data_IF_877516339086
#
_entry.id   IF_877516339086
#
_cell.length_a   1.000
_cell.length_b   1.000
_cell.length_c   1.000
_cell.angle_alpha   90.00
_cell.angle_beta   90.00
_cell.angle_gamma   90.00
#
_symmetry.space_group_name_H-M   'P 1'
#
loop_
_entity.id
_entity.type
_entity.pdbx_description
1 polymer ?
#
# COMPACT_ATOMS: atom_id res chain seq x y z
N UNK A 1 5.53 -4.27 -28.01
CA UNK A 1 4.65 -5.17 -26.75
C UNK A 1 3.03 -4.46 -27.22
N UNK A 2 2.18 -5.15 -27.92
CA UNK A 2 1.10 -4.39 -27.60
C UNK A 2 -0.08 -4.92 -25.89
N UNK A 3 0.45 -3.37 -25.22
CA UNK A 3 -0.47 -3.55 -23.99
C UNK A 3 -2.05 -3.81 -24.05
N UNK A 4 -2.54 -5.10 -24.43
CA UNK A 4 -4.20 -5.51 -24.18
C UNK A 4 -4.93 -4.15 -23.66
N UNK A 5 -5.78 -4.05 -24.24
CA UNK A 5 -6.51 -2.18 -23.54
C UNK A 5 -7.42 -3.32 -22.83
N UNK A 6 -7.48 -3.58 -21.61
CA UNK A 6 -8.90 -3.69 -21.09
C UNK A 6 -10.10 -2.75 -21.27
N UNK A 7 -10.85 -3.09 -22.55
CA UNK A 7 -11.83 -2.35 -23.25
C UNK A 7 -13.30 -2.09 -21.97
N UNK A 8 -13.29 -2.32 -20.74
CA UNK A 8 -14.15 -3.04 -19.92
C UNK A 8 -14.29 -1.22 -19.41
N UNK A 9 -15.68 -0.64 -19.15
CA UNK A 9 -15.79 0.47 -18.77
C UNK A 9 -15.38 0.64 -17.23
N UNK A 10 -14.77 1.45 -17.07
CA UNK A 10 -14.02 1.63 -15.34
C UNK A 10 -14.89 2.32 -14.87
N UNK A 11 -15.20 1.62 -13.49
CA UNK A 11 -16.26 2.35 -12.66
C UNK A 11 -15.58 3.58 -11.50
N UNK A 12 -14.82 2.85 -11.21
CA UNK A 12 -13.79 3.79 -10.37
C UNK A 12 -12.41 3.82 -10.97
N UNK A 13 -12.30 5.32 -10.86
CA UNK A 13 -10.99 5.96 -12.08
C UNK A 13 -10.29 6.71 -11.03
N UNK A 14 -8.74 7.30 -11.04
CA UNK A 14 -7.95 8.01 -10.38
C UNK A 14 -9.03 9.67 -10.50
N UNK A 15 -8.63 10.24 -9.34
CA UNK A 15 -9.48 11.59 -9.41
C UNK A 15 -8.50 12.82 -9.91
N UNK A 16 -8.76 13.65 -9.63
CA UNK A 16 -9.21 14.33 -8.29
C UNK A 16 -11.04 14.02 -9.02
N UNK A 17 -12.16 13.59 -8.04
CA UNK A 17 -13.30 13.57 -8.24
C UNK A 17 -14.28 14.51 -7.80
N UNK A 18 -13.51 15.39 -6.90
CA UNK A 18 -13.54 16.97 -6.35
C UNK A 18 -14.30 16.72 -4.85
N UNK A 19 -14.76 17.82 -4.10
CA UNK A 19 -15.43 17.77 -2.97
C UNK A 19 -16.55 16.60 -2.45
N UNK A 20 -16.79 16.00 -2.84
CA UNK A 20 -17.93 14.85 -2.66
C UNK A 20 -18.19 13.56 -3.75
N UNK A 21 -17.15 13.24 -3.76
CA UNK A 21 -17.64 12.14 -4.75
C UNK A 21 -18.68 10.88 -4.09
N UNK A 22 -19.51 10.30 -4.56
CA UNK A 22 -20.04 9.34 -4.48
C UNK A 22 -19.12 7.86 -3.95
N UNK A 23 -19.57 7.36 -3.32
CA UNK A 23 -18.97 6.77 -2.69
C UNK A 23 -19.07 5.23 -3.76
N UNK A 24 -17.85 3.98 -3.91
CA UNK A 24 -18.31 3.04 -4.89
C UNK A 24 -19.34 2.29 -4.52
N UNK A 25 -19.82 2.02 -3.11
CA UNK A 25 -20.78 1.60 -3.49
C UNK A 25 -22.16 1.76 -3.68
N UNK A 26 -22.04 3.21 -3.84
CA UNK A 26 -23.11 4.17 -4.91
C UNK A 26 -23.00 3.77 -6.27
N UNK A 27 -21.80 3.84 -6.83
CA UNK A 27 -22.20 3.08 -8.13
C UNK A 27 -22.19 2.21 -8.30
N UNK A 28 -22.62 1.09 -7.84
CA UNK A 28 -23.01 0.12 -7.53
C UNK A 28 -21.85 -1.33 -7.80
N UNK A 29 -20.56 -1.03 -6.67
CA UNK A 29 -19.65 -1.83 -6.91
C UNK A 29 -19.81 -1.98 -5.67
N UNK A 30 -19.50 -3.70 -5.71
CA UNK A 30 -19.42 -4.54 -4.41
C UNK A 30 -18.39 -4.81 -4.29
N UNK A 31 -18.36 -5.79 -3.02
CA UNK A 31 -16.72 -6.30 -3.02
C UNK A 31 -16.60 -7.67 -3.28
N UNK A 32 -15.42 -8.17 -3.36
CA UNK A 32 -14.90 -9.05 -4.14
C UNK A 32 -15.41 -10.21 -3.68
N UNK A 33 -15.76 -11.38 -3.47
CA UNK A 33 -15.53 -12.93 -2.86
C UNK A 33 -14.36 -13.52 -2.97
N UNK A 34 -13.90 -14.46 -2.33
CA UNK A 34 -12.61 -15.19 -1.83
C UNK A 34 -12.43 -16.05 -3.01
N UNK A 35 -10.91 -15.52 -3.55
CA UNK A 35 -10.19 -15.87 -4.97
C UNK A 35 -10.21 -14.60 -6.48
N UNK A 36 -11.80 -13.85 -5.86
CA UNK A 36 -11.92 -12.66 -6.82
C UNK A 36 -11.03 -11.44 -6.55
N UNK A 37 -10.77 -10.50 -7.27
CA UNK A 37 -10.41 -8.83 -6.71
C UNK A 37 -11.32 -8.03 -7.27
N UNK A 38 -11.29 -6.85 -7.12
CA UNK A 38 -11.65 -5.33 -7.77
C UNK A 38 -10.81 -5.22 -8.37
N UNK A 39 -11.15 -4.84 -9.64
CA UNK A 39 -10.45 -4.40 -11.26
C UNK A 39 -11.36 -2.87 -11.57
N UNK A 40 -10.97 -2.18 -10.83
CA UNK A 40 -11.67 -0.36 -11.28
C UNK A 40 -12.88 -0.64 -11.04
N UNK A 41 -13.66 -0.67 -10.13
CA UNK A 41 -14.91 -1.35 -9.82
C UNK A 41 -15.31 -2.28 -9.90
N UNK A 42 -14.79 -2.73 -11.00
CA UNK A 42 -15.04 -4.52 -11.65
C UNK A 42 -14.89 -5.55 -10.66
N UNK A 43 -15.77 -6.45 -11.10
CA UNK A 43 -15.29 -7.82 -10.30
C UNK A 43 -14.66 -8.32 -10.76
N UNK A 44 -13.39 -9.00 -10.79
CA UNK A 44 -12.58 -9.36 -11.53
C UNK A 44 -12.59 -11.32 -11.04
N UNK A 45 -13.16 -12.08 -11.59
CA UNK A 45 -12.90 -13.48 -11.22
C UNK A 45 -11.48 -14.19 -10.72
N UNK A 46 -10.39 -13.60 -11.43
CA UNK A 46 -8.88 -14.07 -10.93
C UNK A 46 -8.35 -13.11 -10.26
N UNK A 47 -8.38 -12.83 -9.00
CA UNK A 47 -7.12 -12.09 -7.88
C UNK A 47 -5.90 -11.57 -8.78
N UNK A 48 -5.08 -12.75 -9.14
CA UNK A 48 -4.03 -12.90 -10.06
C UNK A 48 -3.86 -11.67 -11.35
N UNK A 49 -5.25 -11.38 -11.78
CA UNK A 49 -5.36 -10.60 -13.11
C UNK A 49 -5.38 -8.87 -12.51
N UNK A 50 -5.76 -9.20 -11.35
CA UNK A 50 -6.03 -7.64 -10.27
C UNK A 50 -4.31 -7.25 -10.11
N UNK A 51 -3.57 -8.68 -9.53
CA UNK A 51 -2.05 -8.31 -8.77
C UNK A 51 -1.24 -8.15 -9.87
N UNK A 52 -1.29 -8.37 -11.39
CA UNK A 52 -0.34 -7.95 -12.32
C UNK A 52 -1.05 -6.55 -12.74
N UNK A 53 -1.83 -6.03 -13.04
CA UNK A 53 -2.15 -4.71 -12.85
C UNK A 53 -2.01 -3.78 -11.70
N UNK A 54 -1.97 -4.67 -10.97
CA UNK A 54 -1.28 -3.33 -9.44
C UNK A 54 0.18 -3.54 -9.60
N UNK A 55 0.60 -4.52 -10.14
CA UNK A 55 2.48 -4.52 -10.61
C UNK A 55 2.77 -3.69 -11.34
N UNK A 56 1.87 -3.69 -12.24
CA UNK A 56 2.18 -2.58 -13.52
C UNK A 56 1.94 -1.66 -13.22
N UNK A 57 0.93 -0.77 -12.64
CA UNK A 57 0.94 0.36 -12.14
C UNK A 57 2.11 1.08 -11.34
N UNK A 58 2.31 0.08 -10.27
CA UNK A 58 3.66 0.35 -9.38
C UNK A 58 5.02 0.44 -10.20
N UNK A 59 5.20 -0.30 -10.91
CA UNK A 59 6.83 -0.17 -11.67
C UNK A 59 6.65 0.38 -12.56
N UNK A 60 4.93 1.16 -13.11
CA UNK A 60 5.31 2.62 -14.43
C UNK A 60 4.86 4.03 -13.65
N UNK A 61 4.22 3.64 -12.45
CA UNK A 61 4.31 5.17 -11.95
C UNK A 61 5.32 5.99 -11.83
N UNK A 62 5.55 6.95 -11.76
CA UNK A 62 6.42 8.11 -10.63
C UNK A 62 5.81 8.18 -9.70
N UNK A 63 6.95 7.98 -8.88
CA UNK A 63 6.81 8.06 -6.71
C UNK A 63 6.01 7.46 -6.39
N UNK A 64 5.95 5.54 -7.12
CA UNK A 64 4.85 4.61 -6.01
C UNK A 64 5.50 4.31 -4.53
N UNK A 65 4.62 4.55 -4.25
CA UNK A 65 4.59 4.63 -2.66
C UNK A 65 3.89 3.43 -2.22
N UNK A 66 4.49 2.68 -1.02
CA UNK A 66 3.71 1.44 -0.68
C UNK A 66 3.36 2.35 0.91
N UNK A 67 2.21 2.07 1.68
CA UNK A 67 1.85 2.08 3.03
C UNK A 67 1.55 0.88 3.83
N UNK A 68 2.33 0.80 4.60
CA UNK A 68 2.21 -0.18 5.43
C UNK A 68 1.03 0.46 6.54
N UNK A 69 0.62 -0.33 6.95
CA UNK A 69 -0.33 -0.08 8.39
C UNK A 69 -0.10 -0.50 9.49
N UNK A 70 -1.08 -0.05 10.59
CA UNK A 70 -0.77 -0.39 11.75
C UNK A 70 -0.42 -2.09 12.29
N UNK A 71 -1.04 -2.86 11.46
CA UNK A 71 -1.30 -4.21 11.88
C UNK A 71 0.51 -5.24 10.91
N UNK A 72 0.73 -4.32 10.35
CA UNK A 72 2.48 -4.44 10.00
C UNK A 72 3.44 -4.02 10.71
N UNK A 73 3.20 -2.63 10.73
CA UNK A 73 4.80 -1.86 12.03
C UNK A 73 4.89 -1.86 13.04
N UNK A 74 4.19 -2.69 13.83
CA UNK A 74 4.50 -2.73 15.30
C UNK A 74 4.99 -4.49 15.15
N UNK A 75 5.78 -4.62 15.53
CA UNK A 75 6.67 -6.16 15.88
C UNK A 75 6.05 -6.84 16.96
N UNK A 76 4.84 -6.90 17.52
CA UNK A 76 3.72 -7.11 18.49
C UNK A 76 4.08 -9.43 18.36
N UNK A 77 3.92 -9.68 17.26
CA UNK A 77 4.14 -11.05 16.93
C UNK A 77 4.60 -11.43 16.10
N UNK A 78 5.09 -12.89 15.84
CA UNK A 78 5.70 -13.30 14.69
C UNK A 78 5.07 -13.17 13.66
N UNK A 79 3.49 -13.14 13.55
CA UNK A 79 3.11 -13.28 12.78
C UNK A 79 2.96 -11.57 11.71
N UNK A 80 3.50 -10.88 12.05
CA UNK A 80 3.40 -9.61 12.19
C UNK A 80 4.36 -8.80 11.56
N UNK A 81 6.05 -9.98 12.34
CA UNK A 81 6.96 -9.91 11.49
C UNK A 81 6.57 -10.34 10.34
N UNK A 82 6.22 -11.61 9.94
CA UNK A 82 6.40 -12.56 8.80
C UNK A 82 5.69 -11.48 7.44
N UNK A 83 4.53 -11.30 7.95
CA UNK A 83 4.00 -10.06 7.05
C UNK A 83 4.68 -8.56 6.82
N UNK A 84 5.41 -8.15 7.84
CA UNK A 84 6.32 -7.11 7.25
C UNK A 84 7.29 -7.18 6.28
N UNK A 85 8.35 -8.89 6.27
CA UNK A 85 9.12 -8.95 5.66
C UNK A 85 8.24 -9.66 4.72
N UNK A 86 6.80 -9.90 4.21
CA UNK A 86 6.37 -10.22 2.69
C UNK A 86 6.32 -9.09 2.19
N UNK A 87 5.93 -7.86 3.07
CA UNK A 87 5.65 -6.56 2.17
C UNK A 87 7.06 -6.19 1.75
N UNK A 88 7.85 -6.36 2.48
CA UNK A 88 9.63 -6.14 1.98
C UNK A 88 9.71 -6.48 1.04
N UNK A 89 9.47 -8.00 0.43
CA UNK A 89 9.10 -8.71 -0.64
C UNK A 89 8.69 -7.89 -1.83
N UNK A 90 7.73 -7.60 -1.90
CA UNK A 90 6.68 -6.73 -2.28
C UNK A 90 7.91 -5.34 -3.01
N UNK A 91 8.38 -4.60 -1.79
CA UNK A 91 9.22 -3.76 -2.05
C UNK A 91 10.56 -3.78 -3.45
N UNK A 92 11.35 -4.91 -2.40
CA UNK A 92 11.83 -5.23 -3.38
C UNK A 92 12.12 -5.51 -5.06
N UNK A 93 10.77 -5.76 -5.43
CA UNK A 93 10.51 -5.58 -6.74
C UNK A 93 10.04 -4.59 -7.39
N UNK A 94 9.97 -2.90 -6.95
CA UNK A 94 9.44 -1.95 -7.60
C UNK A 94 11.22 -0.93 -7.31
N UNK A 95 11.60 -0.39 -8.14
CA UNK A 95 12.45 0.12 -8.41
C UNK A 95 12.46 1.85 -7.83
N UNK A 96 12.61 2.73 -7.16
CA UNK A 96 12.59 3.77 -6.73
C UNK A 96 11.28 4.31 -5.33
N UNK A 97 10.88 2.94 -4.98
CA UNK A 97 9.85 2.57 -4.67
C UNK A 97 9.80 3.56 -2.88
N UNK A 98 9.30 4.57 -2.79
CA UNK A 98 8.98 5.06 -1.59
C UNK A 98 8.15 3.85 -0.44
N UNK A 99 8.57 3.74 0.39
CA UNK A 99 7.88 3.55 2.20
C UNK A 99 7.41 4.15 2.68
N UNK A 100 6.25 4.78 3.15
CA UNK A 100 5.87 6.11 3.92
C UNK A 100 4.59 5.50 5.12
N UNK A 101 4.89 5.05 6.45
CA UNK A 101 3.78 4.52 6.97
C UNK A 101 2.52 5.25 7.18
N UNK A 102 1.53 4.38 7.47
CA UNK A 102 0.38 4.96 8.42
C UNK A 102 0.91 4.62 9.77
N UNK A 103 1.45 5.01 10.98
CA UNK A 103 1.66 3.98 12.26
C UNK A 103 0.68 4.51 13.31
N UNK A 104 -0.44 5.28 12.89
CA UNK A 104 -1.60 5.22 13.51
C UNK A 104 -2.96 6.13 13.06
N UNK A 105 -4.33 6.04 13.64
CA UNK A 105 -5.30 6.57 12.53
C UNK A 105 -5.54 7.68 13.71
N UNK A 106 -5.05 8.27 14.50
CA UNK A 106 -5.65 8.96 15.28
C UNK A 106 -5.36 10.45 14.43
N UNK A 107 -6.66 11.69 14.72
CA UNK A 107 -6.41 13.00 13.83
C UNK A 107 -4.66 13.63 14.60
N UNK A 108 -3.59 13.62 13.29
CA UNK A 108 -2.38 14.60 13.67
C UNK A 108 -2.13 15.96 13.08
N UNK A 109 -3.20 16.36 12.98
CA UNK A 109 -3.65 18.16 12.42
C UNK A 109 -3.04 18.75 13.71
N UNK A 110 -2.85 20.00 14.07
CA UNK A 110 -1.88 20.47 12.06
C UNK A 110 -0.70 19.93 12.65
N UNK A 111 -0.04 19.32 12.85
CA UNK A 111 1.19 18.71 12.73
C UNK A 111 2.10 17.89 12.39
N UNK A 112 1.30 16.89 10.94
CA UNK A 112 1.59 16.20 9.97
C UNK A 112 2.91 16.35 9.52
N UNK A 113 3.76 16.01 9.01
CA UNK A 113 4.87 16.19 8.02
C UNK A 113 4.38 15.09 7.16
N UNK A 114 4.43 15.44 5.34
CA UNK A 114 3.86 14.71 4.72
C UNK A 114 5.03 13.73 4.52
N UNK A 115 5.76 14.18 4.45
CA UNK A 115 7.16 13.14 4.03
C UNK A 115 7.77 11.55 5.27
N UNK A 116 6.78 11.54 5.77
CA UNK A 116 7.44 10.66 7.28
C UNK A 116 5.97 9.94 7.28
N UNK A 117 4.98 10.45 7.32
CA UNK A 117 3.72 9.78 7.42
C UNK A 117 2.59 9.85 6.89
N UNK A 118 1.61 9.30 6.55
CA UNK A 118 0.32 9.21 5.74
C UNK A 118 -0.81 9.15 6.62
N UNK A 119 -1.73 10.02 7.12
CA UNK A 119 -3.16 9.83 7.72
C UNK A 119 -4.49 10.00 7.40
N UNK A 120 -4.76 9.47 8.05
CA UNK A 120 -6.59 8.49 7.40
C UNK A 120 -7.27 9.85 6.94
N UNK A 121 -7.23 10.56 8.00
CA UNK A 121 -7.96 11.98 7.64
C UNK A 121 -7.68 13.06 7.19
N UNK A 122 -6.37 13.32 6.49
CA UNK A 122 -5.53 14.06 5.80
C UNK A 122 -4.91 13.47 4.37
N UNK A 123 -5.12 12.39 3.90
CA UNK A 123 -4.18 11.75 2.92
C UNK A 123 -3.62 12.23 1.91
N UNK A 124 -4.57 13.54 1.41
CA UNK A 124 -3.82 13.90 -0.07
C UNK A 124 -2.67 14.79 0.75
N UNK A 125 -2.41 15.36 1.95
CA UNK A 125 -1.07 16.16 2.29
C UNK A 125 0.17 15.33 1.81
N UNK A 126 -0.26 13.89 2.42
CA UNK A 126 1.23 13.09 2.16
C UNK A 126 0.92 12.88 0.39
N UNK A 127 0.26 12.57 -0.03
CA UNK A 127 0.16 12.39 -1.85
C UNK A 127 0.47 13.67 -2.74
N UNK A 128 0.21 14.47 -2.20
CA UNK A 128 0.37 16.10 -3.23
C UNK A 128 2.02 16.41 -2.38
N UNK A 129 2.38 15.95 -1.38
CA UNK A 129 3.77 16.84 -0.82
C UNK A 129 4.91 15.82 -1.39
N UNK A 130 4.43 14.56 -1.79
CA UNK A 130 5.48 13.84 -2.40
C UNK A 130 5.39 13.38 -3.81
N UNK A 131 4.47 13.78 -4.25
CA UNK A 131 3.48 13.60 -5.69
C UNK A 131 3.66 12.30 -6.30
N UNK A 132 2.86 11.62 -5.12
CA UNK A 132 2.80 10.52 -5.40
C UNK A 132 1.29 9.61 -6.96
N UNK A 133 1.78 9.12 -7.52
CA UNK A 133 0.90 8.78 -8.59
C UNK A 133 0.09 7.45 -8.87
N UNK A 134 0.47 6.35 -7.85
CA UNK A 134 0.35 5.55 -6.97
C UNK A 134 0.56 5.06 -6.23
N UNK A 135 -0.26 4.14 -5.82
CA UNK A 135 0.25 3.76 -4.26
C UNK A 135 -0.70 2.25 -3.96
N UNK A 136 -0.15 1.57 -2.65
CA UNK A 136 -0.78 0.51 -2.26
C UNK A 136 -0.29 0.19 -0.85
N UNK A 137 -1.85 -0.05 -0.37
CA UNK A 137 -2.07 -0.16 1.32
C UNK A 137 -2.02 -1.49 1.24
N UNK A 138 -1.52 -1.43 2.73
CA UNK A 138 -0.98 -3.05 3.31
C UNK A 138 -0.85 -2.91 4.95
N UNK A 139 -1.61 -3.67 5.30
CA UNK A 139 -1.88 -3.73 6.75
C UNK A 139 -2.51 -3.08 7.44
N UNK A 140 -3.95 -2.14 6.87
CA UNK A 140 -4.49 -1.08 7.40
C UNK A 140 -5.89 -2.02 8.02
N UNK A 141 -6.62 -1.30 9.21
CA UNK A 141 -7.73 -1.21 9.20
C UNK A 141 -9.00 -1.07 7.85
N UNK A 142 -9.71 -1.87 8.04
CA UNK A 142 -10.71 -2.02 6.19
C UNK A 142 -11.73 -0.46 6.58
N UNK A 143 -11.81 -0.33 7.30
CA UNK A 143 -13.02 1.45 7.80
C UNK A 143 -11.61 2.47 7.45
N UNK A 144 -10.46 2.34 8.07
CA UNK A 144 -9.28 3.53 8.17
C UNK A 144 -9.02 3.42 6.26
N UNK A 145 -8.74 1.97 5.98
CA UNK A 145 -8.60 2.23 4.50
C UNK A 145 -9.69 3.04 3.60
N UNK A 146 -11.03 2.82 4.21
CA UNK A 146 -11.64 3.25 3.48
C UNK A 146 -11.84 4.64 3.25
N UNK A 147 -11.64 5.20 4.03
CA UNK A 147 -11.93 6.42 4.23
C UNK A 147 -10.73 7.03 3.65
N UNK A 148 -9.91 6.55 4.13
CA UNK A 148 -8.25 7.13 3.26
C UNK A 148 -8.65 7.37 1.80
N UNK A 149 -8.77 5.93 1.56
CA UNK A 149 -9.07 5.59 -0.31
C UNK A 149 -9.93 7.03 -0.35
N UNK A 150 -11.19 7.02 -0.03
CA UNK A 150 -12.24 7.97 -0.57
C UNK A 150 -11.59 9.15 -0.59
N UNK A 151 -11.28 9.78 0.53
CA UNK A 151 -10.05 11.45 0.54
C UNK A 151 -8.99 11.67 -0.60
N UNK A 152 -8.31 10.07 -0.80
CA UNK A 152 -7.77 10.49 -1.90
C UNK A 152 -7.66 10.26 -3.51
N UNK A 153 -9.14 9.77 -3.64
CA UNK A 153 -9.83 10.12 -5.03
C UNK A 153 -10.66 10.91 -5.16
N UNK A 154 -11.07 11.95 -3.89
CA UNK A 154 -11.68 13.20 -3.84
C UNK A 154 -10.62 14.28 -4.38
N UNK A 155 -9.65 14.62 -3.42
CA UNK A 155 -8.45 15.17 -3.86
C UNK A 155 -7.29 15.42 -4.68
N UNK A 156 -7.19 13.36 -5.02
CA UNK A 156 -5.94 13.23 -5.72
C UNK A 156 -6.27 12.63 -7.11
N UNK A 157 -5.17 12.81 -8.27
CA UNK A 157 -5.19 11.59 -9.35
C UNK A 157 -4.20 10.10 -8.81
N UNK A 158 -3.81 9.90 -7.79
CA UNK A 158 -2.94 9.22 -6.93
C UNK A 158 -4.20 7.87 -7.47
N UNK A 159 -3.46 6.86 -8.48
CA UNK A 159 -3.84 5.42 -8.31
C UNK A 159 -3.98 4.39 -7.39
N UNK A 160 -4.83 4.50 -6.35
CA UNK A 160 -4.75 3.49 -4.95
C UNK A 160 -5.21 1.80 -5.38
N UNK A 161 -4.20 1.07 -4.41
CA UNK A 161 -4.53 -0.33 -5.09
C UNK A 161 -4.64 -0.44 -3.50
N UNK A 162 -5.30 -1.82 -2.71
CA UNK A 162 -5.26 -2.31 -1.35
C UNK A 162 -4.85 -3.70 -1.49
N UNK A 163 -3.71 -4.30 -1.15
CA UNK A 163 -3.92 -5.84 0.02
C UNK A 163 -4.28 -6.28 1.16
N UNK A 164 -5.88 -6.61 1.08
CA UNK A 164 -6.27 -6.47 2.74
C UNK A 164 -6.81 -7.93 3.04
N UNK A 165 -6.19 -7.80 4.39
CA UNK A 165 -6.42 -8.72 5.25
C UNK A 165 -7.76 -9.90 5.00
N UNK A 166 -9.01 -8.88 5.39
CA UNK A 166 -10.40 -9.42 4.79
C UNK A 166 -10.83 -9.12 3.88
N UNK A 167 -11.85 -7.84 3.81
CA UNK A 167 -12.75 -8.12 2.70
C UNK A 167 -12.84 -7.65 1.23
N UNK A 168 -11.39 -7.00 1.50
CA UNK A 168 -11.31 -6.16 0.11
C UNK A 168 -11.51 -4.34 0.16
N UNK A 169 -11.26 -3.82 -0.63
CA UNK A 169 -11.44 -2.26 -0.37
C UNK A 169 -12.30 -1.66 -1.83
N UNK A 170 -13.65 -1.14 -1.90
CA UNK A 170 -14.75 -0.93 -2.63
C UNK A 170 -14.00 0.95 -3.41
N UNK A 171 -13.33 1.30 -2.55
CA UNK A 171 -12.99 2.69 -2.77
C UNK A 171 -11.73 2.71 -3.99
N UNK A 172 -10.88 1.24 -3.24
CA UNK A 172 -9.69 1.65 -4.17
C UNK A 172 -9.77 1.08 -5.43
N UNK A 173 -8.91 2.02 -6.52
CA UNK A 173 -9.15 1.06 -7.93
C UNK A 173 -8.64 -0.56 -8.16
N UNK A 174 -7.62 -0.66 -7.11
CA UNK A 174 -7.67 -2.15 -7.78
C UNK A 174 -7.20 -2.71 -5.79
N UNK A 175 -7.74 -3.61 -5.70
CA UNK A 175 -7.99 -4.71 -4.50
C UNK A 175 -8.03 -6.18 -4.34
N UNK A 176 -7.42 -6.57 -3.75
CA UNK A 176 -7.45 -8.27 -3.33
C UNK A 176 -7.85 -8.18 -1.93
N UNK A 177 -8.32 -9.05 -1.57
CA UNK A 177 -8.84 -9.58 -0.09
C UNK A 177 -8.29 -10.91 0.43
N UNK A 178 -8.51 -10.87 1.94
CA UNK A 178 -7.95 -12.61 2.65
C UNK A 178 -6.68 -12.71 2.34
N UNK A 179 -5.94 -11.38 2.39
CA UNK A 179 -4.22 -11.53 2.46
C UNK A 179 -3.39 -11.85 3.76
N UNK A 180 -3.30 -13.20 3.98
CA UNK A 180 -2.31 -13.58 4.78
C UNK A 180 -0.93 -13.91 4.52
N UNK A 181 0.15 -14.11 4.98
CA UNK A 181 1.38 -13.84 4.84
C UNK A 181 1.86 -14.81 3.24
N UNK A 182 1.56 -15.88 3.18
CA UNK A 182 1.60 -16.62 1.85
C UNK A 182 0.59 -15.70 0.78
N UNK A 183 -0.13 -15.17 0.49
CA UNK A 183 -0.68 -14.34 0.03
C UNK A 183 0.34 -12.99 -0.75
N UNK A 184 0.66 -12.40 0.34
CA UNK A 184 1.62 -11.21 0.06
C UNK A 184 2.91 -11.80 -0.36
N UNK A 185 3.13 -13.14 0.07
CA UNK A 185 4.43 -13.52 -0.44
C UNK A 185 4.08 -13.57 -1.90
N UNK A 186 2.76 -14.01 -2.83
CA UNK A 186 2.29 -14.41 -3.78
C UNK A 186 2.60 -13.35 -4.85
N UNK A 187 1.63 -12.36 -3.92
CA UNK A 187 1.61 -10.56 -4.49
C UNK A 187 3.20 -10.39 -5.35
N UNK A 188 4.14 -10.17 -4.31
CA UNK A 188 5.73 -10.29 -4.24
C UNK A 188 6.27 -11.18 -5.71
N UNK A 189 5.75 -12.45 -5.66
CA UNK A 189 5.70 -13.23 -6.82
C UNK A 189 5.75 -12.89 -8.16
N UNK A 190 4.65 -11.94 -8.30
CA UNK A 190 3.63 -11.88 -9.11
C UNK A 190 4.48 -10.39 -9.57
N UNK A 191 4.60 -9.55 -9.14
CA UNK A 191 5.48 -8.32 -9.15
C UNK A 191 7.02 -8.42 -9.92
N UNK A 192 7.76 -9.82 -9.30
CA UNK A 192 8.84 -10.23 -9.75
C UNK A 192 8.67 -10.66 -11.38
N UNK A 193 7.79 -11.50 -11.76
CA UNK A 193 6.68 -12.20 -12.72
C UNK A 193 6.77 -10.77 -14.06
N UNK A 194 6.18 -9.88 -13.38
CA UNK A 194 5.80 -8.79 -14.06
C UNK A 194 6.67 -7.64 -14.86
N UNK A 195 7.47 -7.28 -13.84
CA UNK A 195 9.13 -6.59 -13.94
C UNK A 195 9.92 -7.17 -14.78
N UNK A 196 10.08 -9.03 -14.68
CA UNK A 196 10.92 -9.63 -15.90
C UNK A 196 10.03 -9.23 -17.03
N UNK A 197 9.03 -9.33 -17.58
CA UNK A 197 8.26 -9.69 -18.66
C UNK A 197 8.60 -7.94 -19.05
N UNK A 198 8.37 -7.05 -18.40
CA UNK A 198 8.37 -5.77 -18.81
C UNK A 198 9.72 -5.39 -18.54
N UNK A 199 11.20 -6.57 -18.78
CA UNK A 199 12.82 -5.80 -18.68
C UNK A 199 13.10 -4.91 -17.99
N UNK A 200 11.93 -4.37 -16.80
CA UNK A 200 12.87 -3.55 -15.85
C UNK A 200 13.97 -3.94 -14.59
N UNK A 201 15.28 -3.65 -14.80
CA UNK A 201 16.15 -3.76 -14.07
C UNK A 201 15.96 -3.08 -12.87
N UNK A 202 16.24 -3.36 -11.72
CA UNK A 202 16.81 -3.16 -9.89
C UNK A 202 18.19 -3.35 -10.15
N UNK A 203 18.78 -2.11 -9.32
CA UNK A 203 20.19 -1.90 -8.89
C UNK A 203 20.69 -3.59 -8.34
N UNK A 204 21.78 -3.37 -9.16
CA UNK A 204 23.33 -4.50 -8.12
C UNK A 204 22.92 -4.86 -6.76
N UNK A 205 22.94 -3.32 -6.36
CA UNK A 205 22.89 -3.47 -4.62
C UNK A 205 21.75 -3.83 -3.64
N UNK A 206 20.94 -4.25 -4.81
CA UNK A 206 19.08 -4.28 -4.28
C UNK A 206 18.90 -2.94 -3.49
N UNK A 207 19.59 -1.65 -3.37
CA UNK A 207 18.66 -0.63 -2.73
C UNK A 207 17.82 0.58 -3.75
N UNK A 208 16.79 -0.61 -3.86
CA UNK A 208 15.75 0.19 -4.66
C UNK A 208 14.24 0.53 -4.06
N UNK A 209 14.42 0.62 -2.27
CA UNK A 209 13.62 1.44 -1.54
C UNK A 209 14.17 2.61 -1.93
N UNK A 210 13.79 4.14 -2.40
CA UNK A 210 14.28 5.60 -1.68
C UNK A 210 13.39 6.48 -0.63
N UNK A 211 14.39 7.01 -0.14
CA UNK A 211 14.21 7.80 1.39
C UNK A 211 13.11 8.87 0.98
N UNK A 212 12.31 9.05 1.71
CA UNK A 212 11.49 10.73 0.99
C UNK A 212 12.85 11.86 1.86
N UNK A 213 12.41 13.24 1.64
CA UNK A 213 13.35 14.17 1.97
C UNK A 213 14.16 14.05 3.46
N UNK A 214 12.93 14.14 4.33
CA UNK A 214 13.02 13.45 5.84
C UNK A 214 13.71 12.41 6.28
N UNK A 215 13.28 11.68 5.86
CA UNK A 215 13.79 10.07 5.69
C UNK A 215 15.36 9.85 4.91
N UNK A 216 16.07 11.25 4.27
CA UNK A 216 17.61 10.78 3.94
C UNK A 216 18.09 11.89 4.81
N UNK A 217 17.27 12.79 5.32
CA UNK A 217 17.96 13.62 6.38
C UNK A 217 18.28 13.00 7.68
N UNK A 218 17.84 11.92 8.26
CA UNK A 218 17.60 11.28 9.67
C UNK A 218 19.27 10.10 9.01
N UNK A 219 18.93 9.64 7.72
CA UNK A 219 19.66 8.76 7.78
C UNK A 219 21.33 9.30 7.55
N UNK A 220 21.51 10.26 7.33
CA UNK A 220 22.64 11.12 7.15
C UNK A 220 23.49 11.21 5.47
N UNK A 221 22.21 11.64 4.66
CA UNK A 221 22.11 12.34 3.38
C UNK A 221 22.05 11.27 2.13
N UNK A 222 21.65 9.32 3.15
CA UNK A 222 21.75 8.12 2.16
C UNK A 222 20.15 8.43 1.36
N UNK A 223 20.16 8.13 0.28
CA UNK A 223 19.05 8.29 -0.68
C UNK A 223 17.91 7.15 -0.63
N UNK A 224 18.87 5.88 -0.65
CA UNK A 224 18.20 4.88 -0.93
C UNK A 224 18.50 3.66 -0.10
N UNK A 225 17.72 2.06 0.52
CA UNK A 225 18.38 1.28 0.75
C UNK A 225 17.79 -0.12 0.35
N UNK A 226 18.18 -1.01 0.77
CA UNK A 226 17.81 -2.31 0.44
C UNK A 226 16.94 -2.77 1.40
N UNK A 227 15.28 -2.89 0.89
CA UNK A 227 14.49 -3.25 1.78
C UNK A 227 14.58 -4.99 2.41
N UNK A 228 15.32 -5.84 1.64
CA UNK A 228 15.91 -7.23 2.84
C UNK A 228 16.82 -7.56 2.91
N UNK A 229 17.75 -6.25 3.45
CA UNK A 229 18.54 -6.05 4.80
C UNK A 229 18.69 -5.54 5.90
N UNK A 230 16.80 -5.31 5.73
CA UNK A 230 16.26 -5.62 7.08
C UNK A 230 15.74 -6.98 7.44
N UNK A 231 16.09 -7.30 9.09
CA UNK A 231 15.58 -8.37 9.84
C UNK A 231 14.91 -7.85 10.92
N UNK A 232 13.74 -7.89 10.78
CA UNK A 232 12.72 -7.37 11.84
C UNK A 232 12.87 -7.93 12.81
N UNK A 233 12.98 -7.67 14.23
CA UNK A 233 12.72 -9.20 15.29
C UNK A 233 11.49 -8.78 16.15
N UNK A 234 10.86 -9.54 16.91
CA UNK A 234 9.96 -9.61 18.14
C UNK A 234 10.65 -8.93 19.15
N UNK A 235 10.19 -8.08 20.06
CA UNK A 235 11.07 -7.61 21.25
C UNK A 235 12.52 -6.41 20.48
N UNK A 236 12.51 -5.77 19.10
CA UNK A 236 13.65 -4.91 19.05
C UNK A 236 13.25 -3.66 19.42
N UNK A 237 14.03 -2.52 19.27
CA UNK A 237 14.11 -1.28 19.69
C UNK A 237 13.28 -0.47 19.54
N UNK A 238 12.18 -1.04 17.86
CA UNK A 238 11.25 -0.41 17.45
C UNK A 238 10.15 -0.99 17.51
N UNK A 239 9.69 -2.34 18.64
CA UNK A 239 8.41 -3.06 18.68
C UNK A 239 7.84 -2.10 19.59
N UNK A 240 6.26 -2.81 19.55
CA UNK A 240 4.66 -2.33 19.84
C UNK A 240 5.41 -1.44 21.76
N UNK A 241 5.83 -2.41 22.31
CA UNK A 241 6.40 -2.85 23.71
C UNK A 241 7.18 -1.35 24.10
N UNK A 242 7.76 -1.15 23.48
CA UNK A 242 8.58 0.15 23.62
C UNK A 242 7.92 1.79 23.77
N UNK A 243 6.78 1.66 22.84
CA UNK A 243 5.86 2.72 22.91
C UNK A 243 5.01 2.44 23.05
N UNK A 244 4.36 1.74 24.59
CA UNK A 244 3.39 1.41 25.40
C UNK A 244 2.70 0.47 25.29
N UNK A 245 2.45 -0.14 23.77
CA UNK A 245 1.72 -0.98 23.37
C UNK A 245 2.02 -2.26 23.70
N UNK A 246 0.54 -3.02 24.32
CA UNK A 246 0.72 -4.44 24.39
C UNK A 246 -0.12 -5.13 23.79
N UNK A 247 0.26 -6.23 23.31
CA UNK A 247 -0.55 -7.39 22.75
C UNK A 247 -2.00 -7.74 23.49
N UNK A 248 -2.27 -7.08 24.44
CA UNK A 248 -3.60 -7.63 25.32
C UNK A 248 -4.95 -6.08 25.01
N UNK A 249 -4.02 -4.71 24.94
CA UNK A 249 -4.46 -3.37 24.33
C UNK A 249 -5.28 -3.72 22.96
N UNK A 250 -4.88 -4.55 22.62
CA UNK A 250 -5.44 -4.71 20.65
C UNK A 250 -6.44 -5.67 20.77
N UNK A 251 -6.55 -7.04 21.61
CA UNK A 251 -7.27 -7.80 21.60
C UNK A 251 -8.47 -7.46 21.62
N UNK A 252 -8.91 -6.20 21.85
CA UNK A 252 -10.46 -5.82 22.80
C UNK A 252 -10.85 -5.25 21.07
N UNK A 253 -10.35 -5.67 20.32
CA UNK A 253 -10.95 -4.44 18.73
C UNK A 253 -10.91 -5.66 17.75
N UNK A 254 -11.36 -6.81 17.78
CA UNK A 254 -11.81 -8.27 16.90
C UNK A 254 -13.44 -8.29 17.16
#
# INVERSE_FOLDING_TARGET
MATTQDTRERIIVPGPAGFHPPSAAQLGVSLPDPGEGLFYGLLEPNEEVVIEEMARKMLTSPNATIFPGPLLLWAWNDHAVEKAKATLEIAAQIPEVMIIPMPDYRPKYPKIDPEEVINPNHPNLTIWGNKIEACIFIGVHCHYANLTLKMIRAGTNCCTMAVCAEQGHEDAMLTIRDSDTLKIKRVAQIFKRVREEMGIKLPENGENVRFTGTQSKVHGGKTHTNPMAFAPTPGGTGSAAMFGHSAEHMKREG
#
